data_IF_755232817965
#
_entry.id   IF_755232817965
#
_cell.length_a   1.000
_cell.length_b   1.000
_cell.length_c   1.000
_cell.angle_alpha   90.00
_cell.angle_beta   90.00
_cell.angle_gamma   90.00
#
_symmetry.space_group_name_H-M   'P 1'
#
loop_
_entity.id
_entity.type
_entity.pdbx_description
1 polymer ?
#
# COMPACT_ATOMS: atom_id res chain seq x y z
N UNK A 1 14.50 -5.60 -1.66
CA UNK A 1 14.22 -4.80 -1.82
C UNK A 1 14.40 -4.02 -3.22
N UNK A 2 13.73 -4.16 -3.94
CA UNK A 2 14.13 -3.28 -5.78
C UNK A 2 14.76 -1.59 -5.38
N UNK A 3 15.68 -1.21 -5.68
CA UNK A 3 16.10 0.07 -5.89
C UNK A 3 15.28 0.88 -7.06
N UNK A 4 14.73 2.69 -6.81
CA UNK A 4 14.34 3.10 -7.84
C UNK A 4 14.95 3.25 -9.36
N UNK A 5 16.58 3.32 -8.80
CA UNK A 5 17.25 3.36 -10.06
C UNK A 5 17.36 2.01 -11.15
N UNK A 6 16.68 1.04 -10.27
CA UNK A 6 16.93 -0.34 -10.87
C UNK A 6 15.57 -0.14 -11.55
N UNK A 7 14.75 0.03 -11.15
CA UNK A 7 13.24 -0.05 -11.54
C UNK A 7 13.40 1.00 -12.88
N UNK A 8 13.74 2.01 -12.59
CA UNK A 8 13.79 3.08 -14.05
C UNK A 8 14.73 2.57 -15.18
N UNK A 9 15.82 2.01 -15.06
CA UNK A 9 17.14 1.21 -16.08
C UNK A 9 16.21 0.48 -16.77
N UNK A 10 15.72 -0.69 -16.02
CA UNK A 10 15.43 -1.58 -16.93
C UNK A 10 13.79 -1.32 -17.34
N UNK A 11 13.12 -0.04 -16.88
CA UNK A 11 12.54 0.11 -17.80
C UNK A 11 12.59 0.73 -19.06
N UNK A 12 13.59 1.42 -19.17
CA UNK A 12 14.08 2.05 -20.52
C UNK A 12 15.01 0.78 -21.61
N UNK A 13 15.75 -0.14 -20.50
CA UNK A 13 16.41 -1.08 -21.02
C UNK A 13 15.42 -2.06 -21.97
N UNK A 14 14.42 -2.49 -21.37
CA UNK A 14 13.53 -3.07 -21.95
C UNK A 14 11.91 -2.95 -22.62
N UNK A 15 12.03 -0.88 -22.70
CA UNK A 15 10.95 -0.21 -23.32
C UNK A 15 9.92 -0.60 -23.09
N UNK A 16 9.96 -1.01 -21.74
CA UNK A 16 8.10 -1.22 -20.88
C UNK A 16 7.44 0.32 -21.27
N UNK A 17 5.82 -0.09 -21.44
CA UNK A 17 4.93 0.49 -21.53
C UNK A 17 4.48 0.80 -20.39
N UNK A 18 4.79 0.26 -18.92
CA UNK A 18 3.89 0.58 -17.81
C UNK A 18 4.55 -0.01 -16.51
N UNK A 19 4.99 1.08 -15.80
CA UNK A 19 5.80 0.46 -14.21
C UNK A 19 4.69 0.57 -13.19
N UNK A 20 4.97 -0.73 -12.61
CA UNK A 20 3.50 -1.19 -11.38
C UNK A 20 4.95 -1.20 -10.40
N UNK A 21 4.45 -0.75 -9.20
CA UNK A 21 4.62 -0.54 -7.91
C UNK A 21 3.92 -1.43 -7.06
N UNK A 22 4.43 -1.76 -5.83
CA UNK A 22 3.70 -2.61 -4.87
C UNK A 22 4.79 -2.65 -3.64
N UNK A 23 3.93 -1.88 -2.50
CA UNK A 23 3.76 -1.28 -1.12
C UNK A 23 3.11 -2.64 -0.27
N UNK A 24 4.16 -3.03 0.91
CA UNK A 24 3.29 -3.74 1.74
C UNK A 24 3.27 -2.95 3.76
N UNK A 25 3.86 -2.17 3.40
CA UNK A 25 4.58 -1.61 4.51
C UNK A 25 4.73 -0.09 4.45
N UNK A 26 4.29 0.84 5.66
CA UNK A 26 3.82 2.23 5.60
C UNK A 26 5.08 2.47 4.58
N UNK A 27 6.56 2.53 5.17
CA UNK A 27 7.58 3.01 4.67
C UNK A 27 7.71 2.96 3.10
N UNK A 28 7.05 2.02 2.61
CA UNK A 28 6.88 1.82 1.09
C UNK A 28 6.11 3.09 0.45
N UNK A 29 5.39 3.36 0.89
CA UNK A 29 4.63 4.48 0.63
C UNK A 29 5.60 5.82 -0.37
N UNK A 30 6.79 6.23 0.64
CA UNK A 30 7.04 7.04 0.44
C UNK A 30 8.74 6.96 -0.34
N UNK A 31 9.02 5.35 -0.53
CA UNK A 31 9.55 4.80 -2.18
C UNK A 31 9.00 5.12 -3.15
N UNK A 32 7.41 4.96 -3.33
CA UNK A 32 6.40 5.38 -4.25
C UNK A 32 6.24 6.63 -4.82
N UNK A 33 6.46 7.24 -4.14
CA UNK A 33 6.80 9.49 -4.23
C UNK A 33 8.07 9.35 -4.46
N UNK A 34 8.83 8.82 -3.88
CA UNK A 34 10.63 8.93 -4.17
C UNK A 34 10.71 8.29 -6.29
N UNK A 35 10.12 7.55 -6.44
CA UNK A 35 9.99 6.78 -7.90
C UNK A 35 9.10 7.54 -8.66
N UNK A 36 7.88 8.32 -8.14
CA UNK A 36 7.20 8.95 -9.17
C UNK A 36 8.06 10.76 -9.69
N UNK A 37 8.93 11.04 -8.30
CA UNK A 37 9.22 11.95 -8.79
C UNK A 37 10.50 11.86 -9.72
N UNK A 38 11.27 11.25 -9.23
CA UNK A 38 12.64 10.23 -10.16
C UNK A 38 11.84 10.20 -11.60
N UNK A 39 10.85 9.48 -11.85
CA UNK A 39 10.27 9.24 -13.22
C UNK A 39 9.97 10.58 -14.12
N UNK A 40 9.42 11.41 -13.28
CA UNK A 40 9.30 13.25 -13.73
C UNK A 40 10.90 13.79 -13.89
N UNK A 41 11.59 13.58 -13.14
CA UNK A 41 13.22 14.16 -13.44
C UNK A 41 13.97 13.79 -14.28
N UNK A 42 13.78 12.41 -14.94
CA UNK A 42 14.22 11.73 -15.78
C UNK A 42 13.76 11.50 -17.41
N UNK A 43 11.74 12.38 -17.46
CA UNK A 43 11.48 12.53 -18.65
C UNK A 43 10.70 11.83 -18.75
N UNK A 44 10.20 10.45 -17.87
CA UNK A 44 9.34 9.36 -18.65
C UNK A 44 8.01 9.74 -18.90
N UNK A 45 7.61 9.21 -19.74
CA UNK A 45 6.02 9.46 -20.62
C UNK A 45 5.25 8.28 -20.53
N UNK A 46 5.56 6.90 -19.85
CA UNK A 46 4.40 6.00 -19.54
C UNK A 46 3.62 5.84 -18.60
N UNK A 47 2.82 5.39 -17.78
CA UNK A 47 1.49 5.41 -16.69
C UNK A 47 2.54 4.75 -15.22
N UNK A 48 2.29 4.85 -14.09
CA UNK A 48 2.95 4.39 -13.19
C UNK A 48 1.73 3.87 -12.50
N UNK A 49 1.64 2.30 -12.87
CA UNK A 49 0.49 1.61 -10.98
C UNK A 49 1.67 2.08 -9.99
N UNK A 50 0.24 2.20 -9.12
CA UNK A 50 0.37 1.94 -7.45
C UNK A 50 -0.39 0.53 -6.91
N UNK A 51 0.11 -0.18 -5.86
CA UNK A 51 -1.07 -1.26 -5.60
C UNK A 51 -0.13 -1.83 -4.62
N UNK A 52 -1.03 -2.88 -3.78
CA UNK A 52 -0.33 -3.51 -2.43
C UNK A 52 -0.81 -2.67 -1.24
N UNK A 53 -1.01 -3.54 -0.05
CA UNK A 53 -1.95 -3.45 0.99
C UNK A 53 -1.65 -1.83 2.06
N UNK A 54 -0.74 -1.00 1.68
CA UNK A 54 -0.50 0.32 2.37
C UNK A 54 -1.10 1.22 1.13
N UNK A 55 -1.72 0.57 0.34
CA UNK A 55 -1.70 1.64 -0.99
C UNK A 55 -2.83 2.12 -0.88
N UNK A 56 -3.82 3.75 -0.99
CA UNK A 56 -4.51 3.54 -1.22
C UNK A 56 -5.17 4.66 -2.41
N UNK A 57 -6.55 5.00 -2.67
CA UNK A 57 -6.54 5.83 -4.09
C UNK A 57 -6.50 7.22 -2.98
N UNK A 58 -7.07 7.15 -1.83
CA UNK A 58 -6.69 8.34 -1.58
C UNK A 58 -5.22 9.67 -1.18
N UNK A 59 -3.99 8.36 -0.71
CA UNK A 59 -2.84 8.36 -0.83
C UNK A 59 -2.08 8.94 -2.29
N UNK A 60 -2.64 8.07 -2.95
CA UNK A 60 -1.88 7.94 -4.31
C UNK A 60 -2.46 9.50 -4.99
N UNK A 61 -3.70 10.02 -4.83
CA UNK A 61 -4.10 11.14 -5.09
C UNK A 61 -3.27 12.54 -4.56
N UNK A 62 -3.41 12.24 -3.36
CA UNK A 62 -2.90 13.54 -2.51
C UNK A 62 -1.31 13.39 -2.54
N UNK A 63 -0.68 12.36 -2.50
CA UNK A 63 1.19 12.26 -2.07
C UNK A 63 1.81 11.71 -3.83
N UNK A 64 1.26 10.90 -4.54
CA UNK A 64 2.03 10.46 -5.19
C UNK A 64 1.82 11.19 -6.21
N UNK A 65 0.72 10.98 -6.87
CA UNK A 65 0.20 11.86 -8.44
C UNK A 65 1.18 13.15 -8.73
N UNK A 66 0.72 14.10 -8.18
CA UNK A 66 1.59 15.09 -7.85
C UNK A 66 2.52 15.33 -8.27
N UNK A 67 3.35 14.35 -7.80
CA UNK A 67 4.74 14.40 -8.16
C UNK A 67 5.45 13.73 -9.46
N UNK A 68 4.43 13.59 -10.59
CA UNK A 68 4.32 13.21 -12.27
C UNK A 68 3.77 13.13 -13.10
N UNK A 69 3.90 13.64 -14.27
CA UNK A 69 2.89 14.43 -14.93
C UNK A 69 2.04 13.47 -15.89
N UNK A 70 2.30 11.73 -16.10
CA UNK A 70 1.60 11.09 -16.77
C UNK A 70 0.78 10.33 -15.73
N UNK A 71 -0.35 9.42 -16.48
CA UNK A 71 -1.16 9.04 -15.66
C UNK A 71 -0.78 8.23 -14.28
N UNK A 72 -0.74 8.37 -12.87
CA UNK A 72 -0.28 7.36 -11.72
C UNK A 72 -1.97 7.20 -11.54
N UNK A 73 -2.09 5.80 -11.36
CA UNK A 73 -2.69 4.78 -11.22
C UNK A 73 -3.09 4.03 -10.08
N UNK A 74 -3.95 4.47 -9.35
CA UNK A 74 -3.51 3.48 -8.20
C UNK A 74 -4.67 1.92 -8.54
N UNK A 75 -4.90 0.75 -8.34
CA UNK A 75 -5.06 -0.31 -8.32
C UNK A 75 -5.45 -0.95 -7.37
N UNK A 76 -6.13 -1.49 -7.00
CA UNK A 76 -6.94 -2.31 -5.81
C UNK A 76 -6.46 -4.09 -5.57
N UNK A 77 -6.51 -4.91 -7.25
CA UNK A 77 -6.36 -5.60 -6.78
C UNK A 77 -5.87 -6.32 -8.54
N UNK A 78 -5.44 -7.61 -8.62
CA UNK A 78 -4.94 -8.22 -9.62
C UNK A 78 -5.85 -8.09 -10.58
N UNK A 79 -7.17 -8.68 -10.20
CA UNK A 79 -8.09 -9.03 -11.20
C UNK A 79 -8.78 -7.42 -11.84
N UNK A 80 -8.59 -6.24 -11.13
CA UNK A 80 -8.62 -5.00 -12.04
C UNK A 80 -7.50 -4.43 -12.59
N UNK A 81 -6.40 -5.09 -12.19
CA UNK A 81 -4.76 -4.47 -12.70
C UNK A 81 -5.25 -4.59 -14.44
N UNK A 82 -6.08 -5.85 -15.04
CA UNK A 82 -6.29 -6.11 -16.42
C UNK A 82 -6.23 -5.03 -17.54
N UNK A 83 -7.89 -4.68 -16.52
CA UNK A 83 -8.56 -3.43 -17.59
C UNK A 83 -8.27 -2.18 -17.47
N UNK A 84 -7.02 -1.63 -15.95
CA UNK A 84 -6.84 -0.28 -15.83
C UNK A 84 -5.20 -0.38 -17.56
N UNK A 85 -4.79 -1.77 -17.31
CA UNK A 85 -3.65 -1.57 -18.40
C UNK A 85 -4.61 -1.75 -19.88
N UNK A 86 -5.28 -2.32 -20.10
CA UNK A 86 -6.20 -2.32 -21.46
C UNK A 86 -6.62 -0.97 -21.62
N UNK A 87 -6.66 -0.25 -20.60
CA UNK A 87 -7.44 1.30 -21.18
C UNK A 87 -6.56 2.27 -21.36
N UNK A 88 -4.90 1.85 -20.65
CA UNK A 88 -3.93 2.96 -20.67
C UNK A 88 -3.32 2.70 -21.97
N UNK A 89 -3.21 1.87 -22.34
CA UNK A 89 -2.49 1.33 -23.79
C UNK A 89 -3.58 1.44 -24.92
N UNK A 90 -5.04 1.60 -25.02
CA UNK A 90 -5.25 2.07 -26.05
C UNK A 90 -5.93 3.23 -26.57
N UNK A 91 -4.70 3.41 -27.74
CA UNK A 91 -5.30 5.28 -28.22
C UNK A 91 -6.45 5.70 -28.21
N UNK A 92 -7.55 4.75 -28.03
CA UNK A 92 -8.92 5.70 -28.33
C UNK A 92 -9.79 5.53 -26.71
N UNK A 93 -9.41 4.54 -25.88
CA UNK A 93 -10.03 4.58 -24.34
C UNK A 93 -8.90 5.24 -23.33
N UNK A 94 -7.48 5.79 -23.58
CA UNK A 94 -6.55 6.08 -22.82
C UNK A 94 -6.98 7.93 -22.35
N UNK A 95 -7.44 8.66 -23.61
CA UNK A 95 -8.40 9.81 -23.09
C UNK A 95 -9.03 10.21 -22.46
N UNK A 96 -10.25 9.26 -22.74
CA UNK A 96 -11.17 9.26 -21.63
C UNK A 96 -11.18 8.85 -20.18
N UNK A 97 -10.49 7.75 -20.04
CA UNK A 97 -9.63 7.27 -18.83
C UNK A 97 -9.13 8.25 -18.35
N UNK A 98 -8.24 8.43 -18.83
CA UNK A 98 -7.25 9.70 -18.02
C UNK A 98 -7.70 10.82 -17.64
N UNK A 99 -9.02 11.84 -18.12
CA UNK A 99 -10.12 12.77 -17.51
C UNK A 99 -10.24 12.34 -16.56
N UNK A 100 -11.41 10.68 -16.75
CA UNK A 100 -12.32 10.56 -15.41
C UNK A 100 -11.09 10.34 -14.32
N UNK A 101 -10.06 9.40 -14.65
CA UNK A 101 -9.22 9.39 -13.64
C UNK A 101 -8.60 10.73 -12.78
N UNK A 102 -8.40 11.66 -13.30
CA UNK A 102 -8.04 12.84 -12.88
C UNK A 102 -9.03 13.92 -12.40
N UNK A 103 -10.24 13.48 -12.40
CA UNK A 103 -11.64 14.26 -12.05
C UNK A 103 -11.45 13.34 -10.79
N UNK A 104 -11.37 12.14 -10.31
CA UNK A 104 -11.72 11.25 -9.56
C UNK A 104 -10.90 11.75 -8.43
N UNK A 105 -9.79 12.21 -8.58
CA UNK A 105 -8.36 12.48 -8.08
C UNK A 105 -8.89 13.84 -7.22
N UNK A 106 -9.40 14.94 -8.14
CA UNK A 106 -9.36 16.33 -7.40
C UNK A 106 -10.62 16.10 -6.75
N UNK A 107 -11.71 15.33 -6.57
CA UNK A 107 -12.52 14.95 -6.02
C UNK A 107 -12.15 14.39 -4.78
N UNK A 108 -11.06 13.81 -4.48
CA UNK A 108 -10.45 12.85 -3.53
C UNK A 108 -9.73 13.95 -3.13
N UNK A 109 -8.65 14.67 -3.60
CA UNK A 109 -8.21 15.59 -3.10
C UNK A 109 -8.74 17.00 -2.08
N UNK A 110 -9.96 17.20 -3.03
CA UNK A 110 -10.75 18.21 -2.34
C UNK A 110 -11.49 17.33 -0.94
N UNK A 111 -12.25 16.39 -0.72
CA UNK A 111 -12.67 15.74 0.67
C UNK A 111 -11.52 15.75 1.66
N UNK A 112 -10.46 14.98 1.23
CA UNK A 112 -8.88 15.07 2.14
C UNK A 112 -9.07 16.27 2.45
N UNK A 113 -8.94 17.89 1.80
CA UNK A 113 -8.57 19.38 2.38
C UNK A 113 -9.49 19.33 2.88
N UNK A 114 -10.78 19.08 3.07
CA UNK A 114 -12.05 19.35 3.46
C UNK A 114 -12.22 18.54 5.23
N UNK A 115 -11.80 17.38 5.18
CA UNK A 115 -11.71 16.61 6.49
C UNK A 115 -11.03 17.44 7.73
N UNK A 116 -12.15 17.44 8.45
CA UNK A 116 -11.51 17.93 9.98
C UNK A 116 -11.17 17.00 11.00
N UNK A 117 -10.42 17.13 11.83
CA UNK A 117 -10.44 16.22 12.93
C UNK A 117 -12.31 15.43 13.10
N UNK A 118 -12.61 14.96 13.56
CA UNK A 118 -13.68 14.37 14.25
C UNK A 118 -14.17 14.78 15.53
N UNK A 119 -12.71 14.59 16.63
CA UNK A 119 -12.36 15.11 17.43
C UNK A 119 -11.61 16.29 17.50
N UNK A 120 -11.39 17.05 18.54
CA UNK A 120 -10.83 18.22 18.94
C UNK A 120 -9.66 17.30 19.12
N UNK A 121 -7.86 17.88 18.91
CA UNK A 121 -6.64 17.50 19.36
C UNK A 121 -6.58 17.29 20.10
N UNK A 122 -5.96 17.12 21.31
CA UNK A 122 -5.46 17.43 22.14
C UNK A 122 -4.00 17.92 22.90
N UNK A 123 -3.50 18.50 23.55
CA UNK A 123 -2.00 18.63 23.69
C UNK A 123 -1.87 17.28 24.19
N UNK A 124 -0.28 17.19 23.73
CA UNK A 124 0.80 15.85 24.69
C UNK A 124 0.75 15.96 25.92
N UNK A 125 0.50 16.85 26.44
CA UNK A 125 0.81 16.90 28.00
C UNK A 125 -0.63 16.39 28.47
N UNK A 126 -2.10 16.87 27.78
CA UNK A 126 -3.55 16.72 28.10
C UNK A 126 -3.65 15.13 28.09
N UNK A 127 -2.88 14.35 26.77
CA UNK A 127 -2.96 13.25 26.36
C UNK A 127 -2.71 12.16 27.46
N UNK A 128 -1.02 12.55 28.16
CA UNK A 128 0.11 12.11 28.79
C UNK A 128 -1.19 12.30 30.56
N UNK A 129 -1.63 13.04 30.87
CA UNK A 129 -2.60 13.21 31.76
C UNK A 129 -3.87 11.99 31.51
N UNK A 130 -4.20 11.94 30.71
CA UNK A 130 -5.01 10.82 30.69
C UNK A 130 -4.51 9.58 29.99
N UNK A 131 -3.58 9.65 30.79
CA UNK A 131 -3.26 7.81 30.76
C UNK A 131 -4.32 6.53 31.03
N UNK A 132 -4.54 5.70 30.81
CA UNK A 132 -5.08 4.37 31.65
C UNK A 132 -4.50 4.68 33.26
N UNK A 133 -5.81 4.77 33.88
CA UNK A 133 -5.51 4.47 35.34
C UNK A 133 -5.44 2.80 36.22
N UNK A 134 -4.16 2.51 36.02
CA UNK A 134 -4.00 1.16 36.62
C UNK A 134 -3.64 1.39 38.14
N UNK A 135 -3.83 1.01 38.81
CA UNK A 135 -3.73 0.92 39.77
C UNK A 135 -2.41 -0.37 40.17
N UNK A 136 -1.16 0.20 40.20
CA UNK A 136 -0.10 -0.43 39.85
C UNK A 136 0.06 -1.35 41.57
N UNK A 137 -0.52 -0.69 42.70
CA UNK A 137 -0.46 -1.38 43.73
C UNK A 137 -1.31 -2.73 43.83
N UNK A 138 -2.32 -2.90 43.79
CA UNK A 138 -3.27 -3.97 43.70
C UNK A 138 -3.02 -4.84 42.52
N UNK A 139 -1.85 -4.60 41.39
CA UNK A 139 -1.72 -4.98 40.35
C UNK A 139 0.07 -6.17 41.02
N UNK A 140 -0.13 -7.39 40.69
CA UNK A 140 1.14 -7.92 40.53
C UNK A 140 1.54 -8.53 39.15
N UNK A 141 2.31 -7.63 38.54
CA UNK A 141 2.40 -8.62 36.69
C UNK A 141 2.85 -9.70 36.83
N UNK A 142 3.13 -10.49 36.15
CA UNK A 142 2.85 -12.39 36.12
C UNK A 142 4.48 -12.24 35.87
N UNK A 143 5.59 -12.84 36.45
CA UNK A 143 6.71 -12.89 36.29
C UNK A 143 7.02 -13.92 35.31
N UNK A 144 7.92 -13.85 33.86
CA UNK A 144 7.70 -14.44 32.85
C UNK A 144 8.60 -15.66 33.22
N UNK A 145 8.21 -16.96 32.95
CA UNK A 145 8.90 -18.46 33.16
C UNK A 145 10.19 -17.93 32.65
N UNK A 146 10.13 -17.74 31.17
CA UNK A 146 11.53 -17.88 30.93
C UNK A 146 12.01 -16.09 30.33
N UNK A 147 13.18 -15.78 31.13
CA UNK A 147 13.98 -14.50 30.47
C UNK A 147 15.17 -14.47 29.55
N UNK A 148 15.23 -13.68 28.90
CA UNK A 148 16.33 -13.54 27.27
C UNK A 148 15.68 -14.31 26.20
N UNK A 149 16.40 -14.07 25.49
CA UNK A 149 15.95 -15.28 24.12
C UNK A 149 15.97 -16.23 23.86
N UNK A 150 14.89 -16.75 23.12
CA UNK A 150 15.03 -18.22 22.72
C UNK A 150 14.14 -18.40 21.78
N UNK A 151 15.28 -19.15 20.83
CA UNK A 151 15.20 -19.16 19.60
C UNK A 151 14.43 -20.27 19.45
N UNK A 152 12.85 -20.67 18.88
CA UNK A 152 12.19 -21.74 18.57
C UNK A 152 12.41 -22.69 17.53
N UNK A 153 13.21 -23.91 18.04
CA UNK A 153 13.13 -24.58 17.14
C UNK A 153 12.14 -25.01 16.41
N UNK A 154 12.20 -25.01 14.53
CA UNK A 154 11.42 -25.54 13.87
C UNK A 154 9.93 -26.42 14.03
N UNK A 155 8.92 -25.23 14.28
CA UNK A 155 7.72 -26.00 14.48
C UNK A 155 7.14 -26.61 13.00
N UNK A 156 7.02 -28.10 12.83
CA UNK A 156 6.58 -29.05 12.00
C UNK A 156 5.07 -28.66 11.57
N UNK A 157 4.97 -28.16 10.08
CA UNK A 157 3.55 -28.11 9.58
C UNK A 157 2.62 -29.42 9.65
N UNK A 158 2.21 -29.87 10.47
CA UNK A 158 1.83 -31.51 10.50
C UNK A 158 0.37 -30.99 9.21
N UNK A 159 0.55 -31.63 8.27
CA UNK A 159 -1.02 -31.28 7.52
C UNK A 159 -2.04 -32.49 8.47
N UNK A 160 -3.07 -31.85 7.77
CA UNK A 160 -4.49 -32.50 8.43
C UNK A 160 -4.33 -33.79 8.40
N UNK A 161 -5.02 -35.03 9.14
CA UNK A 161 -5.03 -36.28 8.29
C UNK A 161 -6.16 -36.39 8.23
N UNK A 162 -6.05 -36.45 6.63
CA UNK A 162 -7.33 -36.69 6.25
C UNK A 162 -8.34 -38.24 6.85
N UNK A 163 -8.93 -38.16 7.48
CA UNK A 163 -9.82 -39.15 7.98
C UNK A 163 -10.81 -39.60 6.85
N UNK A 164 -10.07 -40.13 5.79
CA UNK A 164 -10.73 -41.63 5.03
C UNK A 164 -11.75 -42.14 5.81
N UNK A 165 -13.28 -41.80 5.80
CA UNK A 165 -14.40 -42.21 6.11
C UNK A 165 -14.35 -43.07 4.53
N UNK A 166 -14.22 -44.52 4.63
CA UNK A 166 -14.16 -45.29 3.39
C UNK A 166 -16.22 -45.59 3.58
N UNK A 167 -16.43 -45.21 3.14
CA UNK A 167 -18.02 -45.69 2.86
C UNK A 167 -18.01 -46.21 1.04
N UNK A 168 -17.92 -47.55 1.31
CA UNK A 168 -18.23 -48.13 0.44
C UNK A 168 -19.47 -48.49 -0.10
N UNK A 169 -20.33 -47.47 -1.75
CA UNK A 169 -21.39 -47.97 -1.79
C UNK A 169 -21.21 -49.26 -2.52
N UNK A 170 -22.22 -50.22 -1.97
CA UNK A 170 -22.72 -51.36 -2.39
C UNK A 170 -24.14 -50.93 -3.52
#
# INVERSE_FOLDING_TARGET
MVPCEKILKVAKEENVDIIGLSGLITPSLDEMVHVAKEMERQGFDLPLLIGGATTSKAHTAVKIEQNYQQPVVYVNNASRAVGVCSSLLSDTLKPAFVEKLQADYDVVREQHARKRPRTKPVTLEAARANKVAIDWAAYTPPVPAQRGSMSLMRWMWRPYAVISTGHRFS
#
